data_IF_143392905085
#
_entry.id   IF_143392905085
#
_cell.length_a   1.000
_cell.length_b   1.000
_cell.length_c   1.000
_cell.angle_alpha   90.00
_cell.angle_beta   90.00
_cell.angle_gamma   90.00
#
_symmetry.space_group_name_H-M   'P 1'
#
loop_
_entity.id
_entity.type
_entity.pdbx_description
1 polymer ?
#
# COMPACT_ATOMS: atom_id res chain seq x y z
N UNK A 1 3.15 -3.10 15.53
CA UNK A 1 1.35 -3.40 15.49
C UNK A 1 1.23 -4.43 16.49
N UNK A 2 -0.24 -3.77 17.46
CA UNK A 2 -0.47 -4.71 18.62
C UNK A 2 -1.51 -6.08 17.64
N UNK A 3 -1.84 -6.03 16.73
CA UNK A 3 -2.88 -6.76 16.42
C UNK A 3 -1.81 -8.13 16.14
N UNK A 4 -0.69 -8.19 16.23
CA UNK A 4 0.29 -9.09 15.62
C UNK A 4 0.26 -10.21 14.74
N UNK A 5 -0.70 -9.60 13.78
CA UNK A 5 -1.18 -10.02 12.54
C UNK A 5 0.28 -10.11 11.21
N UNK A 6 0.97 -10.90 10.63
CA UNK A 6 2.10 -11.21 9.75
C UNK A 6 1.43 -10.37 8.41
N UNK A 7 2.49 -9.99 7.73
CA UNK A 7 2.05 -8.92 6.67
C UNK A 7 2.23 -10.61 5.37
N UNK A 8 1.79 -10.36 4.41
CA UNK A 8 1.54 -11.05 3.17
C UNK A 8 1.75 -10.52 1.50
N UNK A 9 2.73 -11.13 0.98
CA UNK A 9 2.77 -10.82 -0.37
C UNK A 9 1.52 -11.15 -1.16
N UNK A 10 0.21 -10.08 -1.32
CA UNK A 10 -0.61 -9.91 -1.84
C UNK A 10 -0.57 -9.92 -3.39
N UNK A 11 0.56 -9.43 -4.23
CA UNK A 11 0.54 -9.18 -5.71
C UNK A 11 2.26 -9.01 -6.28
N UNK A 12 1.98 -9.42 -7.46
CA UNK A 12 4.04 -9.52 -8.21
C UNK A 12 3.04 -9.25 -9.58
N UNK A 13 3.73 -8.09 -10.27
CA UNK A 13 4.10 -7.87 -11.61
C UNK A 13 5.38 -7.43 -12.33
N UNK A 14 6.27 -7.88 -13.06
CA UNK A 14 7.06 -7.21 -13.84
C UNK A 14 8.51 -6.94 -12.52
N UNK A 15 8.90 -8.03 -11.91
CA UNK A 15 9.49 -7.69 -10.71
C UNK A 15 9.12 -6.90 -9.60
N UNK A 16 8.11 -6.38 -9.28
CA UNK A 16 7.23 -5.25 -8.26
C UNK A 16 6.52 -6.53 -7.28
N UNK A 17 6.89 -6.36 -6.21
CA UNK A 17 6.05 -7.31 -5.49
C UNK A 17 5.30 -6.06 -4.43
N UNK A 18 3.95 -6.60 -4.41
CA UNK A 18 3.47 -5.53 -2.96
C UNK A 18 2.99 -6.87 -2.00
N UNK A 19 3.29 -6.25 -1.06
CA UNK A 19 2.66 -6.39 0.36
C UNK A 19 2.12 -5.87 1.06
N UNK A 20 1.02 -5.98 1.91
CA UNK A 20 0.38 -6.00 2.84
C UNK A 20 0.38 -6.58 3.84
N UNK A 21 -0.22 -5.54 5.31
CA UNK A 21 -0.25 -6.19 6.75
C UNK A 21 -1.34 -5.27 7.56
N UNK A 22 -2.14 -6.38 7.98
CA UNK A 22 -3.40 -5.11 8.86
C UNK A 22 -3.07 -4.50 10.38
N UNK A 23 -3.12 -3.64 10.42
CA UNK A 23 -2.24 -2.81 11.54
C UNK A 23 -3.68 -1.68 11.70
N UNK A 24 -3.72 -1.19 12.47
CA UNK A 24 -4.62 0.14 13.81
C UNK A 24 -4.27 1.13 13.10
N UNK A 25 -4.98 1.93 12.88
CA UNK A 25 -6.58 1.82 13.41
C UNK A 25 -7.62 1.11 12.81
N UNK A 26 -8.72 0.37 13.25
CA UNK A 26 -10.06 -0.63 12.60
C UNK A 26 -10.73 0.66 12.62
N UNK A 27 -11.88 0.29 11.91
CA UNK A 27 -13.29 0.40 11.59
C UNK A 27 -13.96 -0.75 11.10
N UNK A 28 -14.78 -1.32 12.54
CA UNK A 28 -15.95 -1.99 12.14
C UNK A 28 -15.06 -3.35 12.47
N UNK A 29 -15.40 -3.99 10.97
CA UNK A 29 -14.85 -5.38 10.28
C UNK A 29 -13.54 -4.95 9.33
N UNK A 30 -13.27 -3.58 9.27
CA UNK A 30 -11.72 -3.14 8.09
C UNK A 30 -10.92 -2.74 9.01
N UNK A 31 -9.44 -3.20 8.40
CA UNK A 31 -8.34 -2.84 9.12
C UNK A 31 -7.66 -1.97 8.26
N UNK A 32 -6.46 -0.46 9.08
CA UNK A 32 -5.35 -0.08 8.04
C UNK A 32 -4.61 -1.08 7.59
N UNK A 33 -4.00 -0.52 6.59
CA UNK A 33 -2.79 -1.66 6.24
C UNK A 33 -1.49 -0.87 5.96
N UNK A 34 -0.18 -1.67 6.55
CA UNK A 34 1.14 -0.87 6.12
C UNK A 34 1.07 -1.98 4.01
N UNK A 35 1.50 -1.13 3.48
CA UNK A 35 1.75 -1.48 2.33
C UNK A 35 3.21 -0.85 2.08
N UNK A 36 3.37 -2.27 1.20
CA UNK A 36 5.44 -2.42 0.64
C UNK A 36 5.41 -2.67 -0.77
N UNK A 37 5.57 -1.68 -1.57
CA UNK A 37 6.12 -2.24 -3.10
C UNK A 37 7.36 -2.29 -3.25
N UNK A 38 7.85 -3.31 -3.38
CA UNK A 38 9.49 -3.76 -3.03
C UNK A 38 9.42 -4.06 -4.65
N UNK A 39 10.39 -3.56 -5.22
CA UNK A 39 11.71 -4.01 -6.53
C UNK A 39 12.31 -4.88 -6.39
N UNK A 40 12.40 -6.05 -7.34
CA UNK A 40 13.35 -6.92 -7.65
C UNK A 40 14.13 -6.48 -8.80
N UNK A 41 13.52 -5.50 -9.30
CA UNK A 41 14.52 -4.84 -10.71
C UNK A 41 16.12 -4.40 -10.01
N UNK A 42 16.79 -4.73 -10.81
CA UNK A 42 18.36 -4.59 -11.41
C UNK A 42 18.83 -3.17 -12.03
N UNK A 43 17.99 -2.63 -12.76
CA UNK A 43 17.59 -2.21 -13.92
C UNK A 43 18.51 -0.42 -13.38
N UNK A 44 19.03 0.70 -13.79
CA UNK A 44 19.04 1.88 -13.35
C UNK A 44 18.26 2.93 -13.05
N UNK A 45 16.49 2.96 -13.36
CA UNK A 45 15.97 3.74 -13.20
C UNK A 45 14.53 3.20 -12.38
N UNK A 46 13.73 4.10 -11.41
CA UNK A 46 12.76 4.19 -10.73
C UNK A 46 11.36 3.99 -11.49
N UNK A 47 10.53 2.75 -11.81
CA UNK A 47 9.34 2.75 -12.44
C UNK A 47 8.47 3.33 -11.82
N UNK A 48 7.62 3.50 -12.37
CA UNK A 48 5.91 3.70 -12.51
C UNK A 48 5.22 2.24 -12.08
N UNK A 49 4.74 2.13 -11.04
CA UNK A 49 3.52 1.05 -10.85
C UNK A 49 2.46 1.16 -10.16
N UNK A 50 1.31 0.80 -10.89
CA UNK A 50 0.09 1.22 -10.80
C UNK A 50 -0.90 0.22 -10.13
N UNK A 51 -1.31 0.50 -9.81
CA UNK A 51 -2.64 -0.93 -9.46
C UNK A 51 -3.95 -0.25 -8.41
N UNK A 52 -5.00 -1.06 -9.01
CA UNK A 52 -6.21 -0.68 -7.08
C UNK A 52 -6.02 -0.69 -6.19
N UNK A 53 -6.90 -0.43 -5.20
CA UNK A 53 -6.96 -0.73 -3.66
C UNK A 53 -7.65 -1.86 -3.82
N UNK A 54 -8.53 -1.59 -4.45
CA UNK A 54 -9.26 -3.30 -4.55
C UNK A 54 -8.17 -4.57 -4.79
N UNK A 55 -7.50 -4.71 -5.65
CA UNK A 55 -6.41 -5.18 -6.30
C UNK A 55 -5.26 -6.02 -5.52
N UNK A 56 -4.97 -5.24 -4.00
CA UNK A 56 -4.03 -5.48 -3.28
C UNK A 56 -4.73 -6.05 -1.74
N UNK A 57 -5.77 -5.96 -2.07
CA UNK A 57 -6.66 -6.45 -0.94
C UNK A 57 -7.59 -5.28 0.46
N UNK A 58 -7.32 -4.07 -0.42
CA UNK A 58 -8.06 -2.72 0.23
C UNK A 58 -9.33 -2.90 -0.58
N UNK A 59 -10.49 -3.11 0.76
CA UNK A 59 -11.84 -3.36 0.23
C UNK A 59 -13.21 -2.62 0.54
N UNK A 60 -12.53 -1.59 2.03
CA UNK A 60 -13.11 -0.73 2.49
C UNK A 60 -13.83 0.35 1.44
N UNK A 61 -15.58 0.28 2.02
CA UNK A 61 -16.19 1.28 0.63
C UNK A 61 -16.28 2.73 0.86
N UNK A 62 -15.70 3.17 2.02
CA UNK A 62 -15.89 4.70 2.62
C UNK A 62 -14.24 4.93 1.90
N UNK A 63 -13.57 3.84 2.04
CA UNK A 63 -11.80 4.79 1.72
C UNK A 63 -11.11 4.78 2.56
N UNK A 64 -9.75 4.88 2.27
CA UNK A 64 -8.34 5.44 2.67
C UNK A 64 -7.80 6.51 2.74
N UNK A 65 -7.32 7.47 3.75
CA UNK A 65 -5.78 7.91 3.90
C UNK A 65 -4.87 7.59 3.31
N UNK A 66 -4.13 7.94 2.86
CA UNK A 66 -2.68 7.30 2.47
C UNK A 66 -1.75 7.94 3.00
N UNK A 67 -0.71 7.93 3.83
CA UNK A 67 0.84 8.25 4.45
C UNK A 67 1.91 7.56 3.63
N UNK A 68 3.06 8.27 3.13
CA UNK A 68 4.16 7.53 3.06
C UNK A 68 4.80 7.81 4.13
N UNK A 69 5.39 6.63 4.78
CA UNK A 69 6.36 6.08 5.74
C UNK A 69 7.42 6.47 5.72
N UNK A 70 8.41 6.69 4.89
CA UNK A 70 9.52 7.29 4.68
C UNK A 70 9.60 8.57 4.51
N UNK A 71 8.96 9.43 3.95
CA UNK A 71 8.92 10.93 4.35
C UNK A 71 7.77 11.95 4.75
N UNK A 72 7.04 10.98 5.30
CA UNK A 72 5.70 10.93 6.64
C UNK A 72 4.78 11.95 5.29
N UNK A 73 4.64 12.24 4.50
CA UNK A 73 3.92 12.91 3.67
C UNK A 73 2.53 12.23 3.74
N UNK A 74 1.18 13.07 3.27
CA UNK A 74 -0.10 12.74 3.55
C UNK A 74 0.05 12.73 2.02
N UNK A 75 -0.63 12.12 1.18
CA UNK A 75 -1.27 11.92 -0.04
C UNK A 75 -3.14 12.80 0.29
N UNK A 76 -3.26 13.30 -0.75
CA UNK A 76 -4.92 14.28 -0.72
C UNK A 76 -6.06 13.30 -0.73
N UNK A 77 -6.75 13.46 -0.29
CA UNK A 77 -7.82 12.45 -0.90
C UNK A 77 -8.10 11.29 0.34
N UNK A 78 -9.31 11.20 -0.29
CA UNK A 78 -9.58 9.26 0.15
C UNK A 78 -9.96 8.41 -0.95
N UNK A 79 -9.03 7.77 -0.74
CA UNK A 79 -8.71 6.57 -1.42
C UNK A 79 -9.66 5.22 -1.44
N UNK A 80 -10.61 5.09 -2.39
CA UNK A 80 -11.48 3.75 -2.25
C UNK A 80 -10.90 2.85 -3.13
N UNK A 81 -11.92 1.45 -3.37
CA UNK A 81 -11.18 0.14 -3.47
C UNK A 81 -11.01 0.64 -4.76
N UNK A 82 -12.49 1.01 -6.39
CA UNK A 82 -11.65 1.26 -7.33
C UNK A 82 -10.40 2.49 -7.53
N UNK A 83 -9.93 2.80 -6.94
CA UNK A 83 -9.22 3.80 -6.89
C UNK A 83 -7.92 3.23 -7.13
N UNK A 84 -7.16 4.39 -8.34
CA UNK A 84 -5.61 3.84 -8.99
C UNK A 84 -5.02 4.35 -8.06
N UNK A 85 -3.60 3.80 -7.41
CA UNK A 85 -2.72 4.56 -6.68
C UNK A 85 -1.22 4.04 -7.90
N UNK A 86 -0.44 5.31 -8.27
CA UNK A 86 0.60 5.17 -8.64
C UNK A 86 2.00 5.29 -7.92
N UNK A 87 2.64 4.59 -7.74
CA UNK A 87 4.17 4.99 -7.31
C UNK A 87 5.51 4.58 -7.88
N UNK A 88 6.64 5.53 -8.31
CA UNK A 88 7.70 5.14 -8.63
C UNK A 88 8.65 4.52 -7.51
N UNK A 89 8.91 3.10 -7.98
CA UNK A 89 9.46 2.29 -7.03
C UNK A 89 10.69 2.11 -7.60
N UNK A 90 12.13 2.66 -6.88
CA UNK A 90 13.26 2.23 -7.01
C UNK A 90 13.87 0.88 -7.18
N UNK A 91 14.81 0.59 -7.94
CA UNK A 91 15.23 -0.68 -8.37
C UNK A 91 16.33 -0.98 -6.75
N UNK A 92 15.71 -2.50 -6.56
CA UNK A 92 16.20 -3.36 -5.14
C UNK A 92 15.99 -1.97 -4.23
N UNK A 93 14.55 -1.01 -4.62
CA UNK A 93 14.29 -0.33 -3.33
C UNK A 93 12.99 -0.81 -2.71
N UNK A 94 12.09 0.21 -1.71
CA UNK A 94 10.74 -0.32 -1.09
C UNK A 94 10.13 1.32 -0.86
N UNK A 95 9.20 1.18 -1.96
CA UNK A 95 7.95 2.62 -1.48
C UNK A 95 6.56 1.55 -0.37
N UNK A 96 7.10 2.65 1.13
CA UNK A 96 6.11 1.68 1.84
C UNK A 96 5.70 3.41 2.57
N UNK A 97 3.95 2.43 2.19
CA UNK A 97 2.78 3.14 2.98
C UNK A 97 2.17 2.66 3.77
N UNK A 98 1.26 3.87 4.51
CA UNK A 98 0.27 3.37 5.44
C UNK A 98 -1.31 3.39 4.95
N UNK A 99 -1.94 3.13 4.88
CA UNK A 99 -3.45 3.32 4.26
C UNK A 99 -4.23 3.17 5.61
N UNK A 100 -5.21 4.15 6.21
CA UNK A 100 -5.37 4.46 7.40
C UNK A 100 -7.37 4.37 6.61
N UNK A 101 -7.55 3.87 7.54
CA UNK A 101 -9.39 3.79 7.39
C UNK A 101 -9.91 4.87 7.66
N UNK A 102 -10.97 5.94 6.53
CA UNK A 102 -11.95 6.15 7.32
C UNK A 102 -12.48 6.04 8.39
N UNK A 103 -12.63 6.52 9.43
CA UNK A 103 -13.71 6.44 10.29
C UNK A 103 -15.05 6.91 9.69
#
# INVERSE_FOLDING_TARGET
DPLGIQGLRVYQSDKIQVWTRKVIPTNVDHHSYAIAFYSRREDGAPRAFSTTLKRIGLKFSVGYTIQDLYTGENWLGVYRPNSTISVRVPPLGVVFLKATVVL
#
